data_IF_785961850096
#
_entry.id   IF_785961850096
#
_cell.length_a   1.000
_cell.length_b   1.000
_cell.length_c   1.000
_cell.angle_alpha   90.00
_cell.angle_beta   90.00
_cell.angle_gamma   90.00
#
_symmetry.space_group_name_H-M   'P 1'
#
loop_
_entity.id
_entity.type
_entity.pdbx_description
1 polymer ?
#
# COMPACT_ATOMS: atom_id res chain seq x y z
N UNK A 1 -12.29 0.33 -11.35
CA UNK A 1 -12.71 -0.31 -10.13
C UNK A 1 -11.79 1.10 -9.24
N UNK A 2 -12.88 1.48 -8.20
CA UNK A 2 -12.18 2.71 -7.15
C UNK A 2 -11.97 2.13 -5.66
N UNK A 3 -10.45 2.33 -5.69
CA UNK A 3 -10.35 2.02 -4.14
C UNK A 3 -10.43 3.17 -3.16
N UNK A 4 -10.75 3.45 -2.56
CA UNK A 4 -10.64 4.83 -1.14
C UNK A 4 -9.88 4.52 -0.17
N UNK A 5 -9.02 5.22 0.24
CA UNK A 5 -8.84 5.48 1.71
C UNK A 5 -9.00 6.47 2.20
N UNK A 6 -9.46 6.72 3.01
CA UNK A 6 -9.87 7.62 3.79
C UNK A 6 -8.87 7.75 5.74
N UNK A 7 -7.96 8.93 5.36
CA UNK A 7 -7.43 8.28 6.73
C UNK A 7 -8.27 9.15 8.00
N UNK A 8 -8.45 8.62 9.23
CA UNK A 8 -8.96 8.90 10.25
C UNK A 8 -8.32 8.95 11.89
N UNK A 9 -7.56 8.86 11.67
CA UNK A 9 -6.73 8.93 12.41
C UNK A 9 -5.18 9.08 12.67
N UNK A 10 -4.83 9.86 13.06
CA UNK A 10 -3.11 9.73 13.35
C UNK A 10 -2.74 10.27 14.55
N UNK A 11 -1.46 9.20 14.86
CA UNK A 11 -0.98 9.30 16.27
C UNK A 11 0.76 8.94 16.23
N UNK A 12 1.35 9.98 16.21
CA UNK A 12 2.85 9.83 16.00
C UNK A 12 3.41 9.50 14.73
N UNK A 13 3.95 8.42 14.70
CA UNK A 13 4.33 8.17 13.58
C UNK A 13 3.36 7.13 12.47
N UNK A 14 1.77 6.85 13.37
CA UNK A 14 0.77 5.92 12.85
C UNK A 14 -0.01 6.53 12.01
N UNK A 15 -0.68 6.61 10.87
CA UNK A 15 -1.79 6.66 10.42
C UNK A 15 -3.34 5.70 10.00
N UNK A 16 -3.56 5.68 10.50
CA UNK A 16 -4.79 4.55 10.72
C UNK A 16 -5.90 5.22 9.55
N UNK A 17 -5.78 4.33 9.02
CA UNK A 17 -7.75 4.63 7.67
C UNK A 17 -8.66 3.50 7.72
N UNK A 18 -9.63 3.86 6.64
CA UNK A 18 -10.43 2.84 6.37
C UNK A 18 -10.15 2.97 4.60
N UNK A 19 -10.04 1.57 4.16
CA UNK A 19 -10.09 1.07 3.15
C UNK A 19 -11.66 0.86 2.32
N UNK A 20 -12.16 1.42 1.25
CA UNK A 20 -13.18 1.38 0.67
C UNK A 20 -13.51 1.14 -0.73
N UNK A 21 -14.13 -0.09 -1.37
CA UNK A 21 -14.13 -0.15 -2.79
C UNK A 21 -15.36 -0.19 -3.21
N UNK A 22 -15.60 1.11 -4.20
CA UNK A 22 -16.86 1.03 -4.60
C UNK A 22 -18.19 1.68 -3.70
N UNK A 23 -17.27 2.37 -2.57
CA UNK A 23 -17.98 3.20 -1.06
C UNK A 23 -18.52 2.26 -0.35
N UNK A 24 -17.91 0.89 -0.59
CA UNK A 24 -18.11 -0.42 0.68
C UNK A 24 -17.00 -0.36 1.38
N UNK A 25 -16.80 -0.63 2.89
CA UNK A 25 -15.64 -0.61 3.75
C UNK A 25 -15.53 -2.02 3.50
N UNK A 26 -14.13 -2.31 2.91
CA UNK A 26 -13.48 -3.86 3.17
C UNK A 26 -12.98 -3.92 4.19
N UNK A 27 -11.63 -2.98 4.30
CA UNK A 27 -10.51 -3.41 5.30
C UNK A 27 -10.27 -1.87 6.26
N UNK A 28 -8.77 -2.07 7.34
CA UNK A 28 -8.52 -1.12 7.35
C UNK A 28 -7.12 -0.76 7.29
N UNK A 29 -6.42 0.21 6.82
CA UNK A 29 -5.32 0.68 6.64
C UNK A 29 -4.00 1.14 8.03
N UNK A 30 -3.23 0.81 7.71
CA UNK A 30 -2.21 1.67 8.68
C UNK A 30 -0.79 2.40 7.46
N UNK A 31 -0.39 3.36 7.87
CA UNK A 31 0.90 4.09 6.72
C UNK A 31 1.44 4.70 8.15
N UNK A 32 2.58 4.79 7.62
CA UNK A 32 3.60 5.39 8.13
C UNK A 32 3.80 6.99 8.23
N UNK A 33 3.18 7.99 9.00
CA UNK A 33 2.81 9.45 8.95
C UNK A 33 3.76 10.03 8.24
N UNK A 34 4.91 9.93 8.29
CA UNK A 34 6.09 10.73 7.69
C UNK A 34 6.12 10.72 6.36
N UNK A 35 6.00 9.53 5.93
CA UNK A 35 6.06 8.94 4.48
C UNK A 35 5.06 8.55 3.78
N UNK A 36 3.83 8.90 4.17
CA UNK A 36 2.86 7.86 3.54
C UNK A 36 2.52 9.21 2.19
N UNK A 37 1.83 8.28 1.26
CA UNK A 37 1.74 9.50 0.07
C UNK A 37 0.68 10.51 0.36
N UNK A 38 0.60 11.50 -0.63
CA UNK A 38 -0.08 12.94 -0.79
C UNK A 38 -1.35 12.74 -1.25
N UNK A 39 -2.37 12.70 0.05
CA UNK A 39 -3.73 12.99 -0.75
C UNK A 39 -3.80 13.17 -2.31
N UNK A 40 -4.59 12.36 -2.76
CA UNK A 40 -4.76 12.20 -4.58
C UNK A 40 -5.33 11.16 -5.21
N UNK A 41 -5.21 10.86 -6.73
CA UNK A 41 -5.53 9.74 -7.29
C UNK A 41 -3.82 9.13 -7.90
N UNK A 42 -4.12 7.81 -7.66
CA UNK A 42 -2.99 6.88 -7.99
C UNK A 42 -3.11 5.73 -8.89
N UNK A 43 -3.00 5.48 -9.93
CA UNK A 43 -2.79 4.07 -10.58
C UNK A 43 -2.41 2.58 -9.83
N UNK A 44 -3.11 1.52 -10.05
CA UNK A 44 -2.88 0.51 -9.33
C UNK A 44 -2.57 -0.49 -10.49
N UNK A 45 -1.15 -1.09 -10.09
CA UNK A 45 -1.36 -2.26 -11.03
C UNK A 45 -0.88 -3.50 -10.16
N UNK A 46 -0.56 -4.83 -10.75
CA UNK A 46 0.18 -5.91 -10.16
C UNK A 46 1.40 -5.99 -11.37
N UNK A 47 2.54 -5.82 -10.42
CA UNK A 47 4.01 -5.93 -10.86
C UNK A 47 4.80 -6.95 -10.31
N UNK A 48 5.15 -7.87 -10.52
CA UNK A 48 6.48 -9.05 -10.36
C UNK A 48 7.23 -8.03 -9.83
N UNK A 49 7.41 -8.65 -8.11
CA UNK A 49 8.64 -7.71 -7.40
C UNK A 49 9.60 -9.18 -7.34
N UNK A 50 10.93 -8.83 -7.42
CA UNK A 50 12.19 -9.85 -7.38
C UNK A 50 12.21 -10.07 -5.57
N UNK A 51 12.11 -9.23 -4.70
CA UNK A 51 11.62 -9.12 -3.39
C UNK A 51 11.21 -9.94 -2.98
N UNK A 52 10.06 -10.20 -3.43
CA UNK A 52 8.28 -10.54 -2.55
C UNK A 52 8.64 -12.23 -3.30
N UNK A 53 9.21 -12.36 -4.43
CA UNK A 53 8.77 -13.52 -5.46
C UNK A 53 7.52 -13.39 -5.98
N UNK A 54 6.68 -12.85 -6.01
CA UNK A 54 5.33 -12.81 -6.84
C UNK A 54 5.03 -11.77 -7.32
N UNK A 55 4.18 -11.29 -7.89
CA UNK A 55 3.37 -10.22 -8.19
C UNK A 55 2.79 -9.28 -7.09
N UNK A 56 3.17 -8.18 -6.74
CA UNK A 56 2.57 -7.47 -5.88
C UNK A 56 1.54 -6.12 -6.41
N UNK A 57 0.76 -5.56 -5.48
CA UNK A 57 -0.27 -4.27 -5.46
C UNK A 57 0.99 -3.10 -5.06
N UNK A 58 1.40 -2.42 -6.89
CA UNK A 58 1.83 -1.31 -6.86
C UNK A 58 1.10 -0.33 -7.03
N UNK A 59 1.16 1.09 -6.45
CA UNK A 59 0.49 1.99 -6.54
C UNK A 59 1.62 3.22 -7.31
N UNK A 60 0.87 3.46 -8.32
CA UNK A 60 1.70 4.51 -8.96
C UNK A 60 2.03 3.97 -10.34
N UNK A 61 2.96 4.99 -11.54
CA UNK A 61 3.68 4.46 -12.26
C UNK A 61 4.70 3.75 -12.47
N UNK A 62 4.45 2.56 -11.96
CA UNK A 62 5.95 1.57 -11.74
C UNK A 62 6.17 0.44 -13.05
N UNK A 63 6.93 1.12 -13.99
CA UNK A 63 6.54 -0.11 -14.76
C UNK A 63 8.07 -0.60 -15.11
N UNK A 64 9.06 0.21 -15.25
CA UNK A 64 10.57 -1.40 -15.10
C UNK A 64 10.86 -1.59 -14.25
N UNK A 65 10.65 0.00 -12.86
CA UNK A 65 11.25 -0.12 -11.87
C UNK A 65 11.92 -1.26 -10.61
N UNK A 66 10.38 -2.16 -11.36
CA UNK A 66 10.36 -3.47 -9.91
C UNK A 66 11.26 -4.75 -10.41
N UNK A 67 11.80 -4.81 -12.23
CA UNK A 67 12.73 -5.40 -12.50
C UNK A 67 13.67 -5.63 -11.81
N UNK A 68 14.32 -4.67 -11.54
CA UNK A 68 15.92 -4.08 -10.95
C UNK A 68 15.69 -4.05 -9.47
N UNK A 69 14.93 -3.92 -9.02
CA UNK A 69 14.52 -3.75 -7.22
C UNK A 69 15.38 -5.45 -6.56
N UNK A 70 15.61 -4.46 -5.77
CA UNK A 70 15.91 -3.14 -4.32
C UNK A 70 17.16 -2.51 -4.91
N UNK A 71 16.60 -1.68 -5.37
CA UNK A 71 17.59 -0.46 -5.41
C UNK A 71 17.90 0.47 -4.30
N UNK A 72 19.00 0.83 -3.95
CA UNK A 72 19.70 1.58 -2.74
C UNK A 72 19.71 2.98 -2.94
N UNK A 73 18.71 3.86 -2.69
CA UNK A 73 19.25 4.85 -2.60
C UNK A 73 19.58 5.67 -1.13
N UNK A 74 20.51 6.93 -1.30
CA UNK A 74 20.74 7.81 -0.28
C UNK A 74 19.50 8.10 0.56
N UNK A 75 19.14 7.98 2.16
CA UNK A 75 17.76 8.49 2.25
C UNK A 75 18.51 9.20 3.68
N UNK A 76 18.14 10.32 4.13
CA UNK A 76 18.55 10.79 5.46
C UNK A 76 20.70 11.06 5.68
N UNK A 77 20.76 11.95 4.68
CA UNK A 77 22.21 11.61 4.26
C UNK A 77 22.92 10.68 4.18
N UNK A 78 24.12 9.91 5.22
CA UNK A 78 24.89 8.85 4.26
C UNK A 78 23.61 7.67 4.70
N UNK A 79 23.00 7.16 5.06
CA UNK A 79 22.13 5.77 5.40
C UNK A 79 21.49 5.66 3.73
N UNK A 80 22.49 4.41 3.39
CA UNK A 80 21.55 3.62 2.63
C UNK A 80 20.54 3.30 2.93
N UNK A 81 18.92 2.85 2.16
CA UNK A 81 17.93 2.51 2.55
C UNK A 81 17.47 1.81 1.09
N UNK A 82 16.55 0.16 1.10
CA UNK A 82 16.30 0.09 0.02
C UNK A 82 14.78 0.78 -0.41
N UNK A 83 15.00 1.33 -1.38
CA UNK A 83 13.57 1.93 -1.86
C UNK A 83 12.77 0.91 -2.51
N UNK A 84 11.67 0.69 -2.50
CA UNK A 84 10.88 0.13 -3.07
C UNK A 84 9.22 1.32 -3.54
N UNK A 85 8.58 0.50 -4.61
CA UNK A 85 7.81 0.93 -5.36
C UNK A 85 7.05 1.27 -3.95
N UNK A 86 5.71 2.13 -3.65
CA UNK A 86 5.02 1.99 -2.88
C UNK A 86 3.58 1.46 -3.15
N UNK A 87 3.80 -0.05 -2.30
CA UNK A 87 2.61 -1.15 -2.68
C UNK A 87 1.32 -1.07 -1.24
N UNK A 88 0.48 -1.48 -1.61
CA UNK A 88 -0.55 -2.19 -0.68
C UNK A 88 -0.01 -3.36 -0.17
N UNK A 89 0.27 -3.69 0.96
CA UNK A 89 0.67 -4.89 1.34
C UNK A 89 0.40 -5.79 2.91
N UNK A 90 0.42 -6.85 2.92
CA UNK A 90 0.29 -7.49 4.29
C UNK A 90 1.31 -6.68 5.53
N UNK A 91 1.08 -6.72 6.22
CA UNK A 91 2.03 -6.04 7.34
C UNK A 91 1.17 -6.03 8.80
N UNK A 92 1.78 -5.66 9.55
CA UNK A 92 1.52 -5.41 11.19
C UNK A 92 1.95 -3.94 11.99
N UNK A 93 3.39 -3.76 11.38
CA UNK A 93 4.57 -3.20 11.42
C UNK A 93 4.63 -1.65 10.99
N UNK A 94 4.56 -0.42 10.98
CA UNK A 94 5.11 0.18 10.20
C UNK A 94 6.35 0.91 10.37
N UNK A 95 7.03 0.69 11.59
CA UNK A 95 8.68 1.01 11.62
C UNK A 95 9.61 0.37 10.64
N UNK A 96 10.22 1.55 10.07
CA UNK A 96 11.22 1.52 9.49
C UNK A 96 10.29 0.85 7.79
N UNK A 97 9.31 1.11 8.11
CA UNK A 97 8.89 1.43 6.32
C UNK A 97 8.71 2.75 5.81
N UNK A 98 9.47 3.47 4.84
CA UNK A 98 9.97 4.58 4.34
C UNK A 98 9.57 5.04 2.73
N UNK A 99 8.31 3.79 2.06
CA UNK A 99 8.43 4.06 0.94
C UNK A 99 6.81 4.14 0.83
N UNK A 100 6.25 4.49 1.36
CA UNK A 100 4.84 4.93 1.47
C UNK A 100 3.84 4.21 1.37
N UNK A 101 4.51 2.92 1.37
CA UNK A 101 3.60 1.84 1.51
C UNK A 101 2.37 1.65 2.48
N UNK A 102 1.27 1.18 2.05
CA UNK A 102 0.06 0.84 2.69
C UNK A 102 -0.17 -0.15 3.31
N UNK A 103 -0.11 -0.56 4.71
CA UNK A 103 -0.59 -2.08 5.29
C UNK A 103 -1.92 -2.01 5.13
N UNK A 104 -2.88 -3.39 5.13
CA UNK A 104 -4.11 -3.81 5.12
C UNK A 104 -4.50 -4.46 6.23
N UNK A 105 -5.21 -4.69 7.25
CA UNK A 105 -6.28 -6.06 7.73
C UNK A 105 -7.29 -5.65 8.03
N UNK A 106 -7.72 -6.69 8.66
CA UNK A 106 -9.23 -7.23 8.70
C UNK A 106 -9.54 -6.04 9.65
N UNK A 107 -8.78 -5.44 10.64
CA UNK A 107 -9.14 -4.07 11.40
C UNK A 107 -8.17 -3.77 12.27
N UNK A 108 -8.04 -2.55 12.90
CA UNK A 108 -7.06 -2.19 13.67
C UNK A 108 -7.43 -1.53 14.79
N UNK A 109 -6.39 -1.85 16.16
CA UNK A 109 -6.09 -1.62 16.92
C UNK A 109 -4.97 -0.59 17.56
N UNK A 110 -4.60 0.12 18.23
CA UNK A 110 -3.93 1.00 18.95
C UNK A 110 -2.32 0.38 17.94
N UNK A 111 -2.75 1.30 16.65
CA UNK A 111 -1.67 1.51 16.12
C UNK A 111 -0.70 -0.24 15.23
N UNK A 112 -1.83 -0.74 15.21
CA UNK A 112 -1.14 -1.95 15.00
C UNK A 112 -2.35 -2.63 13.47
N UNK A 113 -2.25 -3.16 12.83
CA UNK A 113 -3.30 -3.76 11.79
C UNK A 113 -3.56 -5.53 12.57
N UNK A 114 -4.42 -6.01 12.49
CA UNK A 114 -4.65 -7.46 12.77
C UNK A 114 -5.44 -7.64 11.75
N UNK A 115 -4.49 -9.61 11.69
CA UNK A 115 -5.29 -9.88 10.40
C UNK A 115 -4.78 -9.76 9.51
N UNK A 116 -4.06 -9.39 8.92
CA UNK A 116 -3.32 -8.86 7.65
C UNK A 116 -3.39 -9.51 6.61
N UNK A 117 -3.63 -10.93 6.63
CA UNK A 117 -3.37 -12.29 5.50
C UNK A 117 -4.49 -12.25 4.76
N UNK A 118 -6.09 -12.01 5.65
CA UNK A 118 -6.88 -12.61 4.80
C UNK A 118 -7.56 -11.02 4.42
N UNK A 119 -7.54 -9.71 5.23
CA UNK A 119 -7.80 -9.09 4.15
C UNK A 119 -7.00 -8.48 2.59
N UNK A 120 -5.43 -8.80 2.85
CA UNK A 120 -4.73 -8.55 1.73
C UNK A 120 -4.87 -9.78 0.69
N UNK A 121 -5.44 -10.80 0.86
CA UNK A 121 -5.93 -11.89 -0.26
C UNK A 121 -6.70 -11.50 -0.76
N UNK A 122 -8.18 -11.24 -0.14
CA UNK A 122 -8.86 -10.71 -0.70
C UNK A 122 -8.96 -9.44 -1.67
N UNK A 123 -8.39 -8.75 -1.25
CA UNK A 123 -7.92 -7.03 -2.10
C UNK A 123 -7.20 -7.31 -3.30
N UNK A 124 -6.19 -8.56 -2.86
CA UNK A 124 -5.20 -8.37 -4.03
C UNK A 124 -6.65 -9.40 -5.33
N UNK A 125 -7.15 -10.38 -4.54
CA UNK A 125 -7.76 -10.99 -5.73
C UNK A 125 -9.05 -10.45 -6.64
N UNK A 126 -9.55 -9.43 -5.67
CA UNK A 126 -10.31 -7.93 -6.17
C UNK A 126 -9.58 -7.62 -7.58
N UNK A 127 -8.77 -6.95 -6.94
CA UNK A 127 -7.50 -5.76 -8.15
C UNK A 127 -7.28 -7.36 -9.00
N UNK A 128 -7.07 -8.12 -9.00
CA UNK A 128 -6.44 -9.27 -10.23
C UNK A 128 -7.50 -8.93 -11.05
N UNK A 129 -8.48 -10.10 -10.75
CA UNK A 129 -9.99 -9.65 -11.38
C UNK A 129 -9.99 -8.68 -12.13
N UNK A 130 -10.11 -7.45 -11.85
CA UNK A 130 -10.61 -6.29 -12.42
C UNK A 130 -9.38 -6.13 -13.81
N UNK A 131 -8.22 -5.93 -13.33
CA UNK A 131 -6.95 -5.82 -14.05
C UNK A 131 -7.13 -7.12 -15.94
N UNK A 132 -7.30 -8.45 -14.94
CA UNK A 132 -7.24 -9.51 -15.97
C UNK A 132 -8.75 -8.95 -16.93
N UNK A 133 -9.70 -8.42 -16.28
CA UNK A 133 -10.41 -8.44 -17.38
C UNK A 133 -10.57 -6.78 -18.49
N UNK A 134 -9.28 -6.05 -18.03
CA UNK A 134 -8.65 -4.97 -19.01
C UNK A 134 -9.17 -3.60 -17.85
N UNK A 135 -9.70 -3.93 -17.16
CA UNK A 135 -10.25 -2.65 -16.21
C UNK A 135 -9.26 -2.05 -15.32
N UNK A 136 -9.60 -0.66 -15.49
CA UNK A 136 -8.52 0.19 -14.20
C UNK A 136 -8.66 0.21 -12.82
N UNK A 137 -8.09 -0.05 -12.15
CA UNK A 137 -7.74 0.20 -10.73
C UNK A 137 -7.08 1.64 -10.29
N UNK A 138 -7.96 2.45 -9.98
CA UNK A 138 -7.44 3.82 -9.26
C UNK A 138 -8.12 3.58 -7.77
N UNK A 139 -6.86 4.22 -7.21
CA UNK A 139 -6.21 4.99 -5.78
C UNK A 139 -6.91 6.24 -5.63
N UNK A 140 -7.84 6.82 -4.86
CA UNK A 140 -7.63 7.57 -3.95
C UNK A 140 -7.23 7.85 -2.53
N UNK A 141 -6.93 8.57 -2.40
CA UNK A 141 -6.24 8.83 -0.99
C UNK A 141 -6.99 10.04 -0.63
N UNK A 142 -7.84 9.97 0.40
CA UNK A 142 -8.30 11.27 0.98
C UNK A 142 -8.14 11.48 2.44
N UNK A 143 -7.97 12.28 3.50
CA UNK A 143 -7.65 13.05 4.67
C UNK A 143 -8.95 13.05 5.59
#
# INVERSE_FOLDING_TARGET
MIIQIKRIFVKGEVTEGHLRIDGIQVCHTLENTHTCLFPGEYHVTLVKCKQYHRKMIIIGDSNDACEDCPQLKEVYGNTLIPQHCPMIKPGNGIHGRHDGSILVGTRSCLGCIIHPKPAFDSLYERIRKNLERGREVTLVIEE
#
